data_IF_515858069189
#
_entry.id   IF_515858069189
#
_cell.length_a   1.000
_cell.length_b   1.000
_cell.length_c   1.000
_cell.angle_alpha   90.00
_cell.angle_beta   90.00
_cell.angle_gamma   90.00
#
_symmetry.space_group_name_H-M   'P 1'
#
loop_
_entity.id
_entity.type
_entity.pdbx_description
1 polymer ?
#
# COMPACT_ATOMS: atom_id res chain seq x y z
N UNK A 1 -32.84 62.56 -26.96
CA UNK A 1 -30.82 61.87 -26.28
C UNK A 1 -31.45 60.73 -26.35
N UNK A 2 -31.18 59.87 -26.82
CA UNK A 2 -30.15 59.12 -28.40
C UNK A 2 -29.49 58.29 -26.96
N UNK A 3 -29.66 56.53 -27.40
CA UNK A 3 -28.91 55.41 -27.05
C UNK A 3 -27.11 55.78 -27.15
N UNK A 4 -26.21 54.98 -26.22
CA UNK A 4 -26.21 54.08 -26.78
C UNK A 4 -25.37 52.94 -25.88
N UNK A 5 -25.17 51.76 -25.78
CA UNK A 5 -24.28 50.55 -25.06
C UNK A 5 -23.08 50.37 -25.31
N UNK A 6 -21.77 50.03 -24.83
CA UNK A 6 -21.50 49.48 -25.14
C UNK A 6 -20.45 48.29 -23.78
N UNK A 7 -20.11 46.71 -24.20
CA UNK A 7 -19.92 45.87 -22.90
C UNK A 7 -18.22 45.47 -23.80
N UNK A 8 -17.64 44.98 -22.78
CA UNK A 8 -16.43 43.93 -22.50
C UNK A 8 -16.56 43.78 -21.34
N UNK A 9 -16.46 42.39 -21.20
CA UNK A 9 -15.51 41.38 -21.72
C UNK A 9 -14.36 40.95 -21.20
N UNK A 10 -13.81 40.22 -19.77
CA UNK A 10 -12.44 39.93 -19.69
C UNK A 10 -13.33 38.76 -18.43
N UNK A 11 -13.11 37.47 -19.03
CA UNK A 11 -12.43 36.52 -18.98
C UNK A 11 -12.17 36.03 -17.54
N UNK A 12 -12.25 34.40 -17.55
CA UNK A 12 -11.98 33.65 -16.36
C UNK A 12 -10.64 33.76 -15.83
N UNK A 13 -10.45 33.86 -14.46
CA UNK A 13 -9.62 33.28 -13.43
C UNK A 13 -9.39 32.20 -13.91
N UNK A 14 -8.03 31.77 -14.64
CA UNK A 14 -7.52 30.60 -14.55
C UNK A 14 -6.85 30.64 -13.54
N UNK A 15 -7.81 29.51 -12.28
CA UNK A 15 -6.42 28.56 -11.23
C UNK A 15 -5.51 28.27 -11.90
N UNK A 16 -4.91 28.69 -11.34
CA UNK A 16 -3.40 27.72 -11.61
C UNK A 16 -3.25 26.56 -10.86
N UNK A 17 -3.38 25.54 -11.85
CA UNK A 17 -3.53 24.23 -11.63
C UNK A 17 -1.72 24.46 -10.87
N UNK A 18 -2.28 23.42 -9.35
CA UNK A 18 -1.06 23.12 -8.62
C UNK A 18 -0.38 22.34 -9.39
N UNK A 19 1.16 22.60 -9.78
CA UNK A 19 1.75 21.37 -10.40
C UNK A 19 1.78 20.64 -8.90
N UNK A 20 1.64 19.13 -8.86
CA UNK A 20 2.04 18.58 -7.63
C UNK A 20 3.77 18.48 -8.37
N UNK A 21 4.40 19.47 -7.16
CA UNK A 21 6.13 19.53 -6.75
C UNK A 21 6.48 18.06 -7.02
N UNK A 22 6.96 17.33 -7.86
CA UNK A 22 7.51 15.82 -8.63
C UNK A 22 8.90 15.80 -7.29
N UNK A 23 8.41 15.21 -6.14
CA UNK A 23 9.61 14.89 -5.08
C UNK A 23 10.95 13.92 -5.84
N UNK A 24 11.96 14.94 -6.36
CA UNK A 24 12.65 14.35 -6.34
C UNK A 24 13.51 13.53 -5.12
N UNK A 25 13.57 12.10 -5.37
CA UNK A 25 14.08 11.14 -4.70
C UNK A 25 13.23 9.83 -5.00
N UNK A 26 14.36 8.39 -5.83
CA UNK A 26 14.14 7.11 -5.76
C UNK A 26 14.06 6.78 -6.94
N UNK A 27 15.04 6.35 -7.80
CA UNK A 27 15.33 5.37 -8.66
C UNK A 27 14.70 5.89 -10.29
N UNK A 28 14.92 6.24 -11.35
CA UNK A 28 14.82 7.04 -12.39
C UNK A 28 14.62 5.32 -13.49
N UNK A 29 13.50 4.55 -12.76
CA UNK A 29 12.90 3.17 -13.54
C UNK A 29 11.63 3.80 -14.27
N UNK A 30 10.96 3.04 -15.59
CA UNK A 30 9.67 3.27 -15.47
C UNK A 30 9.13 2.86 -14.57
N UNK A 31 7.66 3.87 -14.61
CA UNK A 31 6.76 3.56 -13.22
C UNK A 31 6.26 1.91 -13.36
N UNK A 32 6.04 0.92 -14.59
CA UNK A 32 5.58 -0.17 -14.96
C UNK A 32 6.43 -0.92 -14.26
N UNK A 33 8.21 -0.76 -14.43
CA UNK A 33 9.12 -1.38 -13.67
C UNK A 33 8.64 -1.38 -12.21
N UNK A 34 8.43 -0.23 -11.71
CA UNK A 34 8.42 -0.56 -10.20
C UNK A 34 7.33 -0.77 -9.69
N UNK A 35 6.31 -0.42 -10.49
CA UNK A 35 4.95 -1.25 -10.29
C UNK A 35 5.26 -3.05 -9.98
N UNK A 36 5.59 -3.25 -11.30
CA UNK A 36 6.02 -4.49 -11.42
C UNK A 36 6.41 -5.56 -10.20
N UNK A 37 7.83 -4.73 -10.29
CA UNK A 37 8.72 -5.34 -8.70
C UNK A 37 8.48 -5.70 -7.65
N UNK A 38 8.13 -4.14 -7.46
CA UNK A 38 6.91 -4.13 -6.14
C UNK A 38 5.75 -5.20 -6.09
N UNK A 39 5.42 -6.00 -7.00
CA UNK A 39 4.16 -6.67 -6.83
C UNK A 39 4.92 -7.63 -6.81
N UNK A 40 6.33 -8.29 -7.54
CA UNK A 40 6.77 -9.69 -7.38
C UNK A 40 7.40 -9.69 -5.81
N UNK A 41 7.82 -8.53 -5.58
CA UNK A 41 8.20 -8.32 -3.72
C UNK A 41 7.30 -8.99 -2.94
N UNK A 42 5.82 -8.53 -3.19
CA UNK A 42 5.01 -8.60 -1.94
C UNK A 42 4.65 -9.99 -2.75
N UNK A 43 4.70 -10.70 -3.62
CA UNK A 43 3.96 -12.22 -3.91
C UNK A 43 5.17 -13.31 -3.16
N UNK A 44 6.31 -13.04 -3.65
CA UNK A 44 7.79 -13.67 -2.12
C UNK A 44 7.60 -13.55 -1.29
N UNK A 45 6.40 -12.22 -0.87
CA UNK A 45 6.01 -12.94 0.60
C UNK A 45 4.99 -13.16 1.16
N UNK A 46 4.45 -13.86 0.01
CA UNK A 46 3.28 -14.55 0.19
C UNK A 46 1.69 -13.88 0.25
N UNK A 47 2.59 -12.22 -0.39
CA UNK A 47 0.81 -11.32 0.19
C UNK A 47 0.41 -11.20 -1.53
N UNK A 48 -0.55 -11.72 -2.07
CA UNK A 48 -1.55 -12.13 -3.13
C UNK A 48 -1.56 -10.27 -4.10
N UNK A 49 -2.28 -10.30 -3.34
CA UNK A 49 -2.94 -8.63 -3.19
C UNK A 49 -2.44 -7.18 -2.87
N UNK A 50 -2.00 -6.31 -3.34
CA UNK A 50 -1.36 -4.99 -3.18
C UNK A 50 -2.79 -4.10 -3.35
N UNK A 51 -2.18 -2.98 -2.05
CA UNK A 51 -2.99 -2.22 -2.03
C UNK A 51 -2.90 -0.95 -2.80
N UNK A 52 -3.90 -0.16 -3.20
CA UNK A 52 -3.50 1.01 -4.38
C UNK A 52 -2.89 2.44 -3.37
N UNK A 53 -2.77 1.93 -2.14
CA UNK A 53 -2.42 3.43 -1.29
C UNK A 53 -0.83 2.17 -1.47
N UNK A 54 -0.60 1.18 -1.35
CA UNK A 54 0.95 0.48 -1.05
C UNK A 54 1.88 1.30 -2.59
N UNK A 55 0.99 0.86 -3.55
CA UNK A 55 1.53 0.89 -4.93
C UNK A 55 1.19 2.88 -5.12
N UNK A 56 0.76 3.64 -4.64
CA UNK A 56 0.94 5.19 -4.75
C UNK A 56 2.10 5.52 -4.04
N UNK A 57 2.28 4.83 -2.64
CA UNK A 57 3.39 4.76 -1.67
C UNK A 57 5.09 4.73 -2.43
N UNK A 58 5.17 3.42 -3.43
CA UNK A 58 6.41 2.88 -3.95
C UNK A 58 6.32 3.54 -4.84
N UNK A 59 5.16 4.25 -5.63
CA UNK A 59 5.55 4.66 -6.87
C UNK A 59 6.00 6.54 -6.76
N UNK A 60 5.60 6.76 -5.52
CA UNK A 60 6.23 8.15 -5.31
C UNK A 60 4.93 9.26 -6.01
N UNK A 61 3.38 8.44 -6.21
CA UNK A 61 2.50 9.33 -6.09
C UNK A 61 1.52 9.36 -5.48
N UNK A 62 1.02 10.95 -5.36
CA UNK A 62 -0.04 11.34 -4.18
C UNK A 62 -1.59 10.85 -4.38
N UNK A 63 -1.63 10.19 -5.60
CA UNK A 63 -2.96 9.83 -6.29
C UNK A 63 -3.05 9.74 -7.68
N UNK A 64 -4.14 8.62 -8.11
CA UNK A 64 -4.21 7.95 -8.91
C UNK A 64 -4.55 8.70 -10.56
N UNK A 65 -5.09 9.56 -10.24
CA UNK A 65 -5.52 11.23 -11.76
C UNK A 65 -3.70 11.50 -12.08
N UNK A 66 -2.51 11.40 -11.00
CA UNK A 66 -1.62 11.75 -12.20
C UNK A 66 -1.63 10.79 -13.40
N UNK A 67 -1.56 11.37 -14.58
CA UNK A 67 -1.41 10.48 -15.98
C UNK A 67 0.31 9.40 -15.44
N UNK A 68 1.19 9.77 -14.88
CA UNK A 68 2.39 8.80 -14.66
C UNK A 68 2.71 7.76 -14.00
N UNK A 69 1.31 7.68 -13.47
CA UNK A 69 0.70 6.51 -12.56
C UNK A 69 -0.68 5.75 -13.36
N UNK A 70 -1.36 6.70 -13.78
CA UNK A 70 -2.68 5.86 -14.41
C UNK A 70 -2.21 5.36 -15.78
N UNK A 71 -1.51 6.19 -16.47
CA UNK A 71 -1.33 5.11 -18.12
C UNK A 71 -0.57 3.92 -17.77
N UNK A 72 1.07 3.99 -16.82
CA UNK A 72 1.62 2.30 -16.85
C UNK A 72 0.49 1.20 -15.77
N UNK A 73 -0.74 2.05 -14.95
CA UNK A 73 -1.40 0.78 -14.66
C UNK A 73 -2.85 0.68 -15.64
N UNK A 74 -3.23 1.35 -16.28
CA UNK A 74 -4.31 1.33 -17.50
C UNK A 74 -3.26 0.10 -18.16
N UNK A 75 -1.98 0.58 -18.94
CA UNK A 75 -1.04 -0.71 -19.61
C UNK A 75 -0.83 -2.04 -18.79
N UNK A 76 -0.43 -2.40 -18.04
CA UNK A 76 -0.55 -3.47 -17.03
C UNK A 76 -1.69 -3.94 -17.13
N UNK A 77 -2.59 -3.10 -16.77
CA UNK A 77 -4.15 -4.03 -16.48
C UNK A 77 -4.98 -3.95 -17.64
N UNK A 78 -5.21 -3.27 -18.60
CA UNK A 78 -5.62 -3.50 -20.65
C UNK A 78 -4.89 -3.98 -21.20
N UNK A 79 -3.51 -3.39 -21.74
CA UNK A 79 -2.82 -3.63 -22.81
C UNK A 79 -2.26 -4.95 -22.91
N UNK A 80 -1.21 -5.22 -21.38
CA UNK A 80 -0.71 -6.49 -21.19
C UNK A 80 -1.06 -7.49 -20.67
N UNK A 81 -2.15 -7.17 -19.22
CA UNK A 81 -2.78 -7.76 -18.44
C UNK A 81 -1.97 -8.53 -17.94
N UNK A 82 -1.22 -7.89 -17.30
CA UNK A 82 -0.06 -8.42 -15.80
C UNK A 82 -0.95 -8.46 -15.06
N UNK A 83 -1.96 -7.60 -14.42
CA UNK A 83 -2.41 -7.03 -13.42
C UNK A 83 -3.58 -7.06 -13.42
N UNK A 84 -4.25 -8.20 -12.47
CA UNK A 84 -6.10 -7.78 -12.18
C UNK A 84 -6.09 -6.80 -11.44
N UNK A 85 -7.07 -6.29 -11.13
CA UNK A 85 -8.08 -4.92 -10.16
C UNK A 85 -9.21 -5.27 -9.65
N UNK A 86 -9.31 -5.94 -8.71
CA UNK A 86 -10.91 -5.79 -7.79
C UNK A 86 -10.38 -4.28 -6.62
N UNK A 87 -11.72 -3.57 -7.04
CA UNK A 87 -11.69 -2.49 -6.16
C UNK A 87 -10.80 -1.23 -6.42
N UNK A 88 -10.28 -1.86 -4.93
CA UNK A 88 -8.91 -0.75 -4.59
C UNK A 88 -7.77 -1.62 -4.63
N UNK A 89 -7.72 -2.70 -4.69
CA UNK A 89 -6.54 -3.99 -4.53
C UNK A 89 -6.20 -4.27 -5.76
N UNK A 90 -4.93 -4.96 -6.55
CA UNK A 90 -4.08 -5.55 -7.33
C UNK A 90 -3.88 -6.58 -7.38
N UNK A 91 -3.81 -7.45 -8.18
CA UNK A 91 -3.04 -8.84 -7.83
C UNK A 91 -2.48 -9.08 -9.34
N UNK A 92 -1.41 -10.41 -9.43
CA UNK A 92 -0.79 -10.50 -10.24
C UNK A 92 -1.68 -11.85 -11.13
N UNK A 93 -1.87 -11.83 -12.29
CA UNK A 93 -2.55 -12.54 -13.20
C UNK A 93 -1.50 -13.38 -13.74
N UNK A 94 -1.87 -14.26 -14.06
CA UNK A 94 -1.03 -15.69 -14.87
C UNK A 94 -0.03 -15.10 -15.62
N UNK A 95 -0.47 -14.59 -16.51
CA UNK A 95 0.51 -13.79 -17.86
C UNK A 95 1.20 -12.96 -16.58
N UNK A 96 1.47 -12.25 -16.11
CA UNK A 96 2.23 -11.52 -14.92
C UNK A 96 3.35 -11.86 -14.42
N UNK A 97 2.74 -13.02 -13.90
CA UNK A 97 3.77 -14.22 -12.77
C UNK A 97 4.67 -14.60 -14.16
N UNK A 98 3.70 -15.37 -15.45
CA UNK A 98 4.92 -15.91 -16.37
C UNK A 98 5.63 -15.27 -16.73
N UNK A 99 5.52 -14.00 -17.12
CA UNK A 99 6.81 -12.28 -17.77
C UNK A 99 7.81 -12.11 -16.11
N UNK A 100 6.87 -12.63 -15.33
CA UNK A 100 8.37 -11.70 -14.17
C UNK A 100 9.16 -13.07 -13.82
N UNK A 101 8.47 -14.04 -14.04
CA UNK A 101 9.21 -15.86 -13.61
C UNK A 101 10.74 -15.64 -15.31
N UNK A 102 9.97 -15.56 -16.14
CA UNK A 102 10.91 -15.57 -17.36
C UNK A 102 12.04 -14.50 -17.46
N UNK A 103 12.02 -13.37 -16.37
CA UNK A 103 12.75 -12.22 -16.04
C UNK A 103 12.87 -12.64 -15.26
N UNK A 104 13.76 -13.50 -14.11
CA UNK A 104 14.33 -14.08 -12.81
C UNK A 104 13.50 -13.22 -12.21
N UNK A 105 12.60 -12.85 -12.05
CA UNK A 105 12.42 -11.55 -10.91
C UNK A 105 11.09 -11.81 -9.63
N UNK A 106 10.44 -13.28 -10.38
CA UNK A 106 9.35 -14.04 -9.34
C UNK A 106 10.09 -14.46 -8.49
N UNK A 107 10.08 -14.85 -7.41
CA UNK A 107 10.87 -15.65 -6.08
C UNK A 107 9.34 -16.71 -5.63
N UNK A 108 9.97 -18.24 -5.62
CA UNK A 108 8.21 -18.74 -4.95
C UNK A 108 7.59 -18.33 -4.10
N UNK A 109 6.21 -18.31 -3.95
CA UNK A 109 5.78 -18.12 -2.17
C UNK A 109 6.38 -18.72 -1.21
N UNK A 110 6.23 -18.11 0.18
CA UNK A 110 6.34 -18.94 1.26
C UNK A 110 5.73 -20.65 1.08
N UNK A 111 6.38 -21.30 1.58
CA UNK A 111 6.10 -23.15 1.48
C UNK A 111 4.95 -22.97 2.52
N UNK A 112 5.31 -22.67 3.68
CA UNK A 112 4.89 -22.43 5.50
C UNK A 112 4.62 -21.74 6.02
N UNK A 113 2.94 -21.17 6.14
CA UNK A 113 2.30 -20.39 7.50
C UNK A 113 3.65 -19.55 7.98
N UNK A 114 4.22 -20.67 8.63
CA UNK A 114 5.53 -19.96 9.75
C UNK A 114 6.57 -18.81 8.76
N UNK A 115 7.04 -18.93 7.51
CA UNK A 115 7.59 -18.37 6.74
C UNK A 115 7.08 -17.46 5.94
N UNK A 116 5.94 -17.46 5.70
CA UNK A 116 4.90 -16.31 5.31
C UNK A 116 4.83 -15.79 6.79
N UNK A 117 4.97 -15.39 7.59
CA UNK A 117 4.41 -14.68 8.97
C UNK A 117 5.88 -14.07 9.25
N UNK A 118 7.00 -15.07 8.97
CA UNK A 118 8.34 -14.78 9.36
C UNK A 118 8.63 -13.17 8.14
N UNK A 119 8.20 -13.52 7.11
CA UNK A 119 8.65 -12.73 5.84
C UNK A 119 7.68 -10.82 5.84
N UNK A 120 6.64 -11.31 6.38
CA UNK A 120 5.76 -10.33 6.28
C UNK A 120 5.76 -9.76 7.49
N UNK A 121 6.29 -10.27 8.65
CA UNK A 121 6.91 -9.03 10.07
C UNK A 121 8.20 -8.96 9.77
N UNK A 122 9.16 -9.45 8.82
CA UNK A 122 10.36 -9.02 8.21
C UNK A 122 9.93 -7.22 7.45
N UNK A 123 8.94 -7.58 6.07
CA UNK A 123 8.62 -6.20 5.81
C UNK A 123 8.11 -5.26 6.71
N UNK A 124 7.25 -5.50 7.49
CA UNK A 124 6.38 -4.59 8.00
C UNK A 124 7.65 -3.92 9.03
N UNK A 125 8.65 -4.82 9.67
CA UNK A 125 9.99 -4.13 10.24
C UNK A 125 10.91 -3.06 9.36
N UNK A 126 10.86 -3.55 8.20
CA UNK A 126 11.31 -2.13 6.85
C UNK A 126 10.61 -1.17 6.66
N UNK A 127 9.18 -1.34 6.70
CA UNK A 127 8.30 -0.42 6.74
C UNK A 127 8.04 0.94 7.73
N UNK A 128 8.02 0.22 8.89
CA UNK A 128 7.63 0.64 10.26
C UNK A 128 9.30 1.49 11.18
N UNK A 129 9.12 2.15 11.45
CA UNK A 129 10.43 3.10 12.14
C UNK A 129 10.25 2.53 13.25
N UNK A 130 9.87 1.48 14.07
CA UNK A 130 9.77 1.06 15.59
C UNK A 130 10.25 0.14 15.63
N UNK A 131 10.83 0.26 16.99
CA UNK A 131 11.89 -0.71 17.19
C UNK A 131 11.13 -2.01 17.88
N UNK A 132 12.50 -3.18 16.52
CA UNK A 132 11.85 -4.77 16.96
C UNK A 132 11.22 -5.00 17.69
N UNK A 133 11.78 -5.09 19.05
CA UNK A 133 11.08 -5.50 20.19
C UNK A 133 9.65 -5.00 20.19
N UNK A 134 9.09 -4.22 20.05
CA UNK A 134 8.19 -3.46 20.14
C UNK A 134 7.08 -4.34 18.93
N UNK A 135 7.85 -3.96 17.82
CA UNK A 135 6.60 -4.84 16.47
C UNK A 135 6.29 -6.27 17.09
N UNK A 136 7.37 -7.24 17.84
CA UNK A 136 7.10 -8.21 17.94
C UNK A 136 6.61 -9.10 19.27
N UNK A 137 6.47 -7.87 19.94
CA UNK A 137 5.49 -8.11 21.28
C UNK A 137 3.74 -7.70 20.62
N UNK A 138 3.32 -6.89 19.51
CA UNK A 138 2.33 -6.36 18.85
C UNK A 138 2.03 -7.93 18.40
N UNK A 139 2.78 -8.53 17.37
CA UNK A 139 2.94 -9.70 16.43
C UNK A 139 2.29 -10.67 17.28
N UNK A 140 3.06 -10.97 18.26
CA UNK A 140 2.81 -12.46 18.88
C UNK A 140 1.87 -12.52 19.54
N UNK A 141 1.24 -10.75 19.92
CA UNK A 141 -0.12 -11.01 20.48
C UNK A 141 -1.42 -11.14 19.17
N UNK A 142 -1.68 -10.75 18.02
CA UNK A 142 -2.11 -10.51 16.96
C UNK A 142 -2.45 -12.50 16.32
N UNK A 143 -1.30 -12.80 16.59
CA UNK A 143 -1.15 -14.66 16.16
C UNK A 143 -2.01 -14.86 16.62
N UNK A 144 -2.86 -15.33 17.86
CA UNK A 144 -3.61 -16.00 18.29
C UNK A 144 -5.25 -15.67 17.61
N UNK A 145 -4.84 -14.89 16.44
CA UNK A 145 -6.42 -14.58 15.87
C UNK A 145 -7.28 -14.07 16.12
N UNK A 146 -7.51 -13.88 17.31
CA UNK A 146 -8.27 -12.84 18.24
C UNK A 146 -8.56 -11.41 18.09
N UNK A 147 -9.83 -10.54 18.73
CA UNK A 147 -9.63 -9.72 18.51
C UNK A 147 -9.44 -8.82 19.22
N UNK A 148 -8.28 -7.65 19.70
CA UNK A 148 -7.45 -7.33 20.78
C UNK A 148 -7.69 -5.56 20.86
N UNK A 149 -8.03 -5.43 22.08
CA UNK A 149 -7.99 -3.85 22.58
C UNK A 149 -7.19 -3.24 22.19
N UNK A 150 -7.05 -1.91 21.95
CA UNK A 150 -5.58 -0.94 21.43
C UNK A 150 -4.94 -1.48 22.81
N UNK A 151 -5.76 -0.95 24.08
CA UNK A 151 -4.79 -1.36 25.73
C UNK A 151 -4.46 -2.10 25.41
N UNK A 152 -4.67 -3.30 25.31
CA UNK A 152 -4.04 -4.36 25.25
C UNK A 152 -2.47 -4.72 24.35
N UNK A 153 -2.38 -3.99 23.36
CA UNK A 153 -1.43 -3.80 22.05
C UNK A 153 -0.46 -2.70 23.08
N UNK A 154 -0.61 -1.89 23.35
CA UNK A 154 -0.15 -0.65 24.39
C UNK A 154 0.85 -1.32 25.80
N UNK A 155 -0.15 -1.75 26.27
CA UNK A 155 0.30 -2.72 27.20
C UNK A 155 1.93 -3.51 27.12
N UNK A 156 1.69 -4.33 25.94
CA UNK A 156 2.36 -5.72 25.33
C UNK A 156 3.87 -4.44 24.48
N UNK A 157 3.66 -3.53 24.06
CA UNK A 157 4.40 -2.82 22.83
C UNK A 157 5.48 -2.07 23.83
N UNK A 158 4.47 -1.57 24.98
CA UNK A 158 5.34 -0.81 26.26
C UNK A 158 5.07 1.23 25.77
N UNK A 159 4.19 1.06 25.08
CA UNK A 159 3.69 2.49 24.25
C UNK A 159 2.86 3.31 25.23
N UNK A 160 2.78 4.67 25.76
CA UNK A 160 2.46 5.45 26.59
C UNK A 160 0.89 5.38 26.39
N UNK A 161 0.78 5.58 25.10
CA UNK A 161 -0.57 5.63 24.84
C UNK A 161 -0.53 5.66 22.88
N UNK A 162 -1.78 5.54 22.16
CA UNK A 162 -2.12 5.07 21.01
C UNK A 162 -1.82 5.91 19.91
N UNK A 163 -1.62 7.63 20.43
CA UNK A 163 -0.96 8.78 19.68
C UNK A 163 0.60 8.44 20.18
N UNK A 164 1.47 7.36 19.92
CA UNK A 164 2.89 7.26 20.10
C UNK A 164 3.38 7.47 18.39
N UNK A 165 4.21 8.05 18.07
CA UNK A 165 4.46 8.10 16.51
C UNK A 165 4.78 6.61 16.25
N UNK A 166 5.44 5.95 17.26
CA UNK A 166 5.66 4.28 16.62
C UNK A 166 4.61 3.53 16.39
N UNK A 167 4.25 3.77 17.84
CA UNK A 167 2.34 2.73 17.37
C UNK A 167 1.55 3.30 16.38
N UNK A 168 1.39 4.60 15.95
CA UNK A 168 1.01 5.24 14.82
C UNK A 168 1.64 4.56 13.37
N UNK A 169 2.88 4.67 13.66
CA UNK A 169 3.08 4.04 12.37
C UNK A 169 3.23 2.36 11.88
N UNK A 170 3.17 1.44 12.73
CA UNK A 170 3.19 0.17 12.84
C UNK A 170 1.76 -0.24 12.53
N UNK A 171 0.50 0.25 13.22
CA UNK A 171 -0.95 0.21 12.61
C UNK A 171 -1.08 0.89 11.26
N UNK A 172 -0.82 1.86 11.45
CA UNK A 172 -0.87 2.53 9.10
C UNK A 172 -0.27 1.40 8.75
N UNK A 173 1.00 0.82 9.01
CA UNK A 173 1.66 0.29 8.16
C UNK A 173 0.95 -1.31 7.90
N UNK A 174 0.62 -2.11 9.17
CA UNK A 174 -0.01 -3.22 9.12
C UNK A 174 -1.71 -2.99 8.15
N UNK A 175 -2.24 -1.78 8.74
CA UNK A 175 -3.70 -1.55 7.90
C UNK A 175 -2.87 -1.22 6.41
N UNK A 176 -2.44 -0.53 5.97
CA UNK A 176 -1.62 -0.54 4.29
C UNK A 176 -1.69 -1.72 3.89
N UNK A 177 -0.97 -3.01 4.49
CA UNK A 177 -0.91 -4.00 4.10
C UNK A 177 -1.82 -4.93 3.97
N UNK A 178 -3.04 -4.93 4.46
CA UNK A 178 -4.10 -5.15 4.86
C UNK A 178 -4.03 -6.70 5.55
N UNK A 179 -2.95 -6.34 6.90
CA UNK A 179 -2.76 -7.28 7.96
C UNK A 179 -4.11 -7.33 9.05
N UNK A 180 -4.20 -6.56 9.01
CA UNK A 180 -5.59 -6.15 9.74
C UNK A 180 -6.99 -6.32 9.20
N UNK A 181 -7.77 -6.92 10.06
CA UNK A 181 -9.25 -7.32 9.91
C UNK A 181 -9.67 -5.85 9.97
N UNK A 182 -10.71 -5.48 8.97
CA UNK A 182 -11.73 -3.84 9.12
C UNK A 182 -12.80 -4.40 9.59
N UNK A 183 -13.46 -6.05 9.85
CA UNK A 183 -14.23 -6.17 9.93
C UNK A 183 -14.22 -6.00 11.69
N UNK A 184 -13.47 -6.10 12.65
CA UNK A 184 -13.41 -6.18 13.71
C UNK A 184 -13.91 -5.23 14.40
N UNK A 185 -14.67 -5.45 15.31
CA UNK A 185 -15.58 -4.72 15.90
C UNK A 185 -14.92 -3.57 16.43
N UNK A 186 -15.48 -1.95 16.63
CA UNK A 186 -15.05 -0.47 17.30
C UNK A 186 -13.69 -0.89 18.18
N UNK A 187 -13.01 -0.38 18.15
CA UNK A 187 -11.80 -0.10 19.41
C UNK A 187 -11.02 -1.33 19.42
N UNK A 188 -11.20 -2.51 18.64
CA UNK A 188 -10.44 -3.99 18.76
C UNK A 188 -9.85 -4.02 17.49
N UNK A 189 -8.91 -4.78 17.39
CA UNK A 189 -8.13 -5.13 16.78
C UNK A 189 -7.44 -6.92 16.16
N UNK A 190 -7.76 -7.26 15.04
CA UNK A 190 -7.50 -8.93 15.23
C UNK A 190 -6.79 -8.51 13.63
N UNK A 191 -5.66 -9.53 13.72
CA UNK A 191 -4.84 -10.11 12.25
C UNK A 191 -6.24 -10.66 10.84
N UNK A 192 -5.67 -10.56 9.76
CA UNK A 192 -6.82 -11.08 8.81
C UNK A 192 -6.27 -12.26 8.60
N UNK A 193 -7.23 -12.91 8.05
CA UNK A 193 -7.09 -14.19 7.32
C UNK A 193 -5.86 -14.47 6.35
N UNK A 194 -5.42 -12.95 5.60
CA UNK A 194 -4.24 -13.34 5.03
C UNK A 194 -3.05 -13.19 6.02
N UNK A 195 -2.36 -13.35 6.89
CA UNK A 195 -1.34 -13.37 7.67
C UNK A 195 -1.83 -14.89 8.41
N UNK A 196 -3.21 -14.78 8.74
CA UNK A 196 -3.40 -16.57 10.12
C UNK A 196 -3.47 -17.27 9.11
N UNK A 197 -3.31 -17.65 7.74
CA UNK A 197 -3.76 -18.92 6.16
C UNK A 197 -3.02 -18.74 5.54
N UNK A 198 -2.58 -19.59 4.67
CA UNK A 198 -1.71 -19.66 3.58
C UNK A 198 -1.97 -19.54 2.42
#
# INVERSE_FOLDING_TARGET
MGKTTATKKDAPAKGKATQAKKKKGGGGGDTKDVILNYMAQMHSLGISEVTEAALLKETNYAGTDSKGFRNPMKELTKGLGYITKEAKTYSLSDDGRQHLMEQGKLASPPATLEEKQAHQRELLGKMCKTPVAKLDAVWAILLDGKPHTTAELLTASGYKGADSSGYKSMMKEMKALNFLDESTGKGKVKFSDKVLKL
#
